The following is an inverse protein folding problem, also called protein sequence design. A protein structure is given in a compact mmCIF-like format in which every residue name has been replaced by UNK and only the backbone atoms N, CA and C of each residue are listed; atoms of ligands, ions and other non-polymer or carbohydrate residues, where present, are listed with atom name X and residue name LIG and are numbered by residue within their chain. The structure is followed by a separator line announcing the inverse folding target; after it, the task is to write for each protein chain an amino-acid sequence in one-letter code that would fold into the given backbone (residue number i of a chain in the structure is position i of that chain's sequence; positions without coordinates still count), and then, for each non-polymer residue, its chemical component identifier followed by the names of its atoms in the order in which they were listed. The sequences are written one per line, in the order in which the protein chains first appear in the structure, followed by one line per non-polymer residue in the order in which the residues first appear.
data_IF_238210102020
#
_entry.id   IF_238210102020
#
_cell.length_a   1.000
_cell.length_b   1.000
_cell.length_c   1.000
_cell.angle_alpha   90.00
_cell.angle_beta   90.00
_cell.angle_gamma   90.00
#
_symmetry.space_group_name_H-M   'P 1'
#
loop_
_entity.id
_entity.type
_entity.pdbx_description
1 polymer ?
#
# COMPACT_ATOMS: atom_id res chain seq x y z
N UNK A 1 9.77 0.37 -34.40
CA UNK A 1 9.64 -1.20 -33.25
C UNK A 1 8.82 -0.45 -32.01
N UNK A 2 7.57 -1.09 -31.61
CA UNK A 2 6.87 -0.60 -30.27
C UNK A 2 7.02 -1.10 -29.39
N UNK A 3 7.84 -0.30 -28.09
CA UNK A 3 8.35 -0.89 -26.99
C UNK A 3 7.17 -1.94 -26.51
N UNK A 4 7.46 -2.73 -25.67
CA UNK A 4 6.81 -3.94 -24.97
C UNK A 4 6.02 -3.45 -24.18
N UNK A 5 4.94 -4.05 -23.98
CA UNK A 5 3.93 -3.31 -22.85
C UNK A 5 4.20 -3.57 -21.30
N UNK A 6 3.98 -2.65 -20.65
CA UNK A 6 4.43 -2.64 -19.14
C UNK A 6 3.55 -4.08 -18.23
N UNK A 7 4.11 -4.60 -17.60
CA UNK A 7 3.48 -5.98 -17.03
C UNK A 7 2.39 -5.29 -16.11
N UNK A 8 1.49 -6.67 -15.79
CA UNK A 8 0.31 -6.10 -15.21
C UNK A 8 0.27 -5.94 -13.96
N UNK A 9 0.22 -4.76 -13.58
CA UNK A 9 -0.37 -3.92 -12.47
C UNK A 9 -0.61 -4.79 -11.24
N UNK A 10 0.42 -5.14 -10.29
CA UNK A 10 -0.44 -6.28 -9.50
C UNK A 10 -1.17 -5.57 -8.17
N UNK A 11 -2.20 -5.62 -8.51
CA UNK A 11 -3.26 -5.57 -7.76
C UNK A 11 -3.26 -6.29 -6.22
N UNK A 12 -2.72 -6.17 -5.15
CA UNK A 12 -2.77 -6.14 -4.06
C UNK A 12 -4.53 -6.06 -3.58
N UNK A 13 -4.35 -7.06 -2.32
CA UNK A 13 -5.20 -7.51 -1.86
C UNK A 13 -5.89 -6.12 -0.90
N UNK A 14 -7.17 -6.31 -0.25
CA UNK A 14 -7.88 -5.09 0.38
C UNK A 14 -7.70 -5.76 1.52
N UNK A 15 -7.22 -4.98 2.52
CA UNK A 15 -6.88 -5.03 3.79
C UNK A 15 -7.00 -4.42 4.90
N UNK A 16 -7.47 -4.85 6.04
CA UNK A 16 -8.10 -3.97 7.15
C UNK A 16 -6.71 -3.17 8.06
N UNK A 17 -6.76 -1.87 7.98
CA UNK A 17 -5.76 -1.47 9.29
C UNK A 17 -5.96 -1.48 10.87
N UNK A 18 -4.73 -1.74 11.30
CA UNK A 18 -4.53 -2.07 12.89
C UNK A 18 -4.61 -1.20 13.81
N UNK A 19 -4.34 0.00 12.58
CA UNK A 19 -4.81 1.18 14.39
C UNK A 19 -5.85 2.64 13.83
N UNK A 20 -6.40 2.24 12.60
CA UNK A 20 -7.65 2.90 12.62
C UNK A 20 -9.12 2.00 11.63
N UNK A 21 -8.64 0.98 11.32
CA UNK A 21 -9.67 -0.36 11.21
C UNK A 21 -10.44 0.43 9.57
N UNK A 22 -9.04 1.38 8.80
CA UNK A 22 -9.91 1.46 7.42
C UNK A 22 -9.13 0.33 6.82
N UNK A 23 -9.83 -0.06 5.57
CA UNK A 23 -9.57 -0.91 4.18
C UNK A 23 -8.42 -0.18 3.51
N UNK A 24 -7.65 -0.87 3.67
CA UNK A 24 -6.12 -0.01 2.29
C UNK A 24 -5.57 -1.21 1.53
N UNK A 25 -4.75 -1.12 0.60
CA UNK A 25 -3.96 -2.29 -0.39
C UNK A 25 -2.67 -2.23 0.14
N UNK A 26 -2.43 -3.32 0.61
CA UNK A 26 -0.78 -3.74 0.31
C UNK A 26 -0.56 -5.06 0.05
N UNK A 27 0.42 -5.42 0.00
CA UNK A 27 1.41 -6.79 0.05
C UNK A 27 1.31 -7.29 1.22
N UNK A 28 1.89 -6.53 2.36
CA UNK A 28 1.68 -7.32 3.84
C UNK A 28 0.90 -6.69 4.58
N UNK A 29 0.55 -7.30 5.49
CA UNK A 29 -0.88 -7.10 6.86
C UNK A 29 0.68 -5.77 7.22
N UNK A 30 -0.67 -5.03 8.09
CA UNK A 30 0.21 -4.14 9.12
C UNK A 30 -0.82 -2.64 9.07
N UNK A 31 0.15 -1.60 9.29
CA UNK A 31 -0.84 -0.18 9.18
C UNK A 31 -0.77 0.54 7.76
N UNK A 32 -1.87 1.27 7.61
CA UNK A 32 -2.17 2.28 6.57
C UNK A 32 -1.19 2.87 6.28
N UNK A 33 -0.87 3.61 4.88
CA UNK A 33 -0.10 4.92 4.49
C UNK A 33 -0.61 5.91 5.66
N UNK A 34 -1.26 6.19 5.78
CA UNK A 34 -1.70 7.56 6.51
C UNK A 34 -1.31 7.63 8.02
N UNK A 35 -1.53 6.34 8.68
CA UNK A 35 -0.88 5.61 10.16
C UNK A 35 0.37 5.59 9.85
N UNK A 36 1.22 5.40 8.80
CA UNK A 36 2.47 4.98 8.53
C UNK A 36 2.91 6.29 8.32
N UNK A 37 2.85 7.50 7.60
CA UNK A 37 2.94 8.80 7.45
C UNK A 37 2.63 9.70 8.89
N UNK A 38 2.04 9.09 9.62
CA UNK A 38 1.88 10.17 10.60
C UNK A 38 3.27 9.59 11.97
N UNK A 39 3.62 8.45 11.70
CA UNK A 39 5.08 8.37 12.40
C UNK A 39 5.60 9.72 11.84
N UNK A 40 5.86 9.94 12.28
CA UNK A 40 6.91 11.22 11.53
C UNK A 40 8.00 10.62 11.32
N UNK A 41 8.85 11.22 10.32
CA UNK A 41 10.03 11.25 9.43
C UNK A 41 10.56 11.38 10.76
N UNK A 42 11.61 9.93 11.09
CA UNK A 42 12.54 10.73 11.65
C UNK A 42 13.57 11.02 11.16
N UNK A 43 14.14 11.89 11.94
CA UNK A 43 14.76 13.01 11.42
C UNK A 43 15.71 12.78 10.92
#
# INVERSE_FOLDING_TARGET
IRPPAPPPEVRHRLQTCDGCDRAFRAPEPGRCRDCRGDLPEAA
#
